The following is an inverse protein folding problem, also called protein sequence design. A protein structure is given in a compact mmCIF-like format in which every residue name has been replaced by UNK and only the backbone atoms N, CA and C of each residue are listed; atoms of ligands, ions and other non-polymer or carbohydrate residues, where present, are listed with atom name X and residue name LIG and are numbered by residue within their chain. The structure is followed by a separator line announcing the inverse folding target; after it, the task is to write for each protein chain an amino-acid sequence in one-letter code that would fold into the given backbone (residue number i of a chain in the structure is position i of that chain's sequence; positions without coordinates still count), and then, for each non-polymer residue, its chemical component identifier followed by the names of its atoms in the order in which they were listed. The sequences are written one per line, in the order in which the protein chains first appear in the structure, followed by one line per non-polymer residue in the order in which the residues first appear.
data_IF_115394334871
#
_entry.id   IF_115394334871
#
_cell.length_a   1.000
_cell.length_b   1.000
_cell.length_c   1.000
_cell.angle_alpha   90.00
_cell.angle_beta   90.00
_cell.angle_gamma   90.00
#
_symmetry.space_group_name_H-M   'P 1'
#
loop_
_entity.id
_entity.type
_entity.pdbx_description
1 polymer ?
#
# COMPACT_ATOMS: atom_id res chain seq x y z
N UNK A 1 -87.87 -29.53 13.05
CA UNK A 1 -87.69 -30.84 12.44
C UNK A 1 -87.75 -30.60 11.01
N UNK A 2 -86.25 -31.37 10.21
CA UNK A 2 -85.58 -31.11 8.97
C UNK A 2 -86.54 -30.62 7.78
N UNK A 3 -86.50 -29.82 6.98
CA UNK A 3 -87.33 -28.85 5.91
C UNK A 3 -87.85 -30.88 5.29
N UNK A 4 -88.54 -30.76 4.54
CA UNK A 4 -89.50 -31.83 3.88
C UNK A 4 -90.30 -30.99 2.88
N UNK A 5 -89.97 -31.41 1.35
CA UNK A 5 -90.46 -30.50 0.37
C UNK A 5 -91.66 -31.03 -0.26
N UNK A 6 -92.39 -32.42 0.71
CA UNK A 6 -93.39 -33.54 0.43
C UNK A 6 -94.50 -32.91 1.65
N UNK A 7 -94.39 -32.31 2.31
CA UNK A 7 -94.88 -31.34 3.34
C UNK A 7 -95.07 -30.30 3.53
N UNK A 8 -96.40 -29.95 3.89
CA UNK A 8 -97.58 -30.94 3.98
C UNK A 8 -98.03 -31.37 3.22
N UNK A 9 -98.54 -32.67 3.05
CA UNK A 9 -99.65 -33.64 2.45
C UNK A 9 -100.24 -32.98 2.08
N UNK A 10 -100.41 -33.23 0.50
CA UNK A 10 -101.69 -31.80 -0.47
C UNK A 10 -103.13 -33.01 0.25
N UNK A 11 -103.98 -31.89 0.22
CA UNK A 11 -105.07 -32.21 1.28
C UNK A 11 -105.95 -32.50 2.36
N UNK A 12 -104.18 -32.20 2.97
CA UNK A 12 -104.50 -31.87 4.59
C UNK A 12 -104.96 -30.91 5.20
N UNK A 13 -105.71 -30.76 6.80
CA UNK A 13 -105.87 -29.43 6.97
C UNK A 13 -105.03 -28.31 7.53
N UNK A 14 -104.94 -27.40 7.28
CA UNK A 14 -103.87 -26.51 7.53
C UNK A 14 -103.38 -26.14 9.14
N UNK A 15 -102.39 -26.74 9.18
CA UNK A 15 -101.79 -27.24 10.07
C UNK A 15 -100.94 -25.83 10.53
N UNK A 16 -100.99 -24.93 10.99
CA UNK A 16 -99.53 -24.02 11.69
C UNK A 16 -99.07 -24.25 12.73
N UNK A 17 -98.89 -25.39 12.59
CA UNK A 17 -97.81 -26.13 13.62
C UNK A 17 -96.84 -26.14 12.63
N UNK A 18 -97.19 -27.33 11.31
CA UNK A 18 -96.63 -28.24 10.44
C UNK A 18 -95.66 -26.92 9.43
N UNK A 19 -96.37 -26.33 9.35
CA UNK A 19 -95.86 -25.17 8.36
C UNK A 19 -94.80 -24.15 8.86
N UNK A 20 -94.84 -24.04 10.24
CA UNK A 20 -93.66 -23.69 11.05
C UNK A 20 -92.88 -24.29 11.20
N UNK A 21 -93.03 -25.78 11.03
CA UNK A 21 -92.01 -26.70 11.71
C UNK A 21 -91.40 -26.43 9.63
N UNK A 22 -91.74 -26.48 8.89
CA UNK A 22 -90.81 -26.33 7.14
C UNK A 22 -90.41 -25.26 7.16
N UNK A 23 -91.34 -24.02 7.87
CA UNK A 23 -90.39 -22.34 7.53
C UNK A 23 -89.50 -22.82 8.29
N UNK A 24 -88.88 -23.20 9.71
CA UNK A 24 -88.02 -23.51 10.42
C UNK A 24 -86.98 -24.29 9.60
N UNK A 25 -87.21 -24.95 9.66
CA UNK A 25 -86.67 -26.64 8.69
C UNK A 25 -85.67 -25.54 7.42
N UNK A 26 -86.57 -25.32 6.40
CA UNK A 26 -86.06 -24.17 5.33
C UNK A 26 -85.47 -23.12 5.80
N UNK A 27 -85.51 -22.16 6.96
CA UNK A 27 -84.82 -21.21 8.02
C UNK A 27 -82.84 -22.07 7.93
N UNK A 28 -83.23 -23.05 8.66
CA UNK A 28 -81.70 -24.02 9.13
C UNK A 28 -81.07 -24.16 8.07
N UNK A 29 -81.74 -24.72 6.55
CA UNK A 29 -80.86 -24.86 5.28
C UNK A 29 -80.34 -23.92 4.97
N UNK A 30 -80.98 -23.25 4.55
CA UNK A 30 -80.58 -21.61 3.87
C UNK A 30 -79.53 -21.17 4.86
N UNK A 31 -79.64 -20.84 6.21
CA UNK A 31 -78.12 -20.55 7.17
C UNK A 31 -77.20 -21.33 7.40
N UNK A 32 -77.36 -23.37 6.77
CA UNK A 32 -76.30 -23.81 6.52
C UNK A 32 -75.77 -23.98 5.39
N UNK A 33 -76.23 -22.97 4.17
CA UNK A 33 -75.11 -22.59 3.29
C UNK A 33 -74.04 -22.13 3.33
N UNK A 34 -73.18 -22.09 3.25
CA UNK A 34 -71.64 -21.71 3.27
C UNK A 34 -72.06 -20.64 1.82
N UNK A 35 -72.35 -19.48 2.46
CA UNK A 35 -71.99 -18.29 1.59
C UNK A 35 -70.79 -17.37 1.36
N UNK A 36 -70.21 -17.95 0.14
CA UNK A 36 -69.30 -16.66 0.26
C UNK A 36 -69.42 -14.84 0.63
N UNK A 37 -69.13 -14.56 1.42
CA UNK A 37 -69.56 -13.49 2.00
C UNK A 37 -68.46 -12.14 1.31
N UNK A 38 -66.90 -12.68 1.22
CA UNK A 38 -66.33 -11.51 0.83
C UNK A 38 -65.11 -12.52 -0.09
N UNK A 39 -63.81 -11.42 -0.28
CA UNK A 39 -63.01 -11.95 -1.33
C UNK A 39 -61.72 -11.30 -0.76
N UNK A 40 -60.81 -11.63 -0.82
CA UNK A 40 -59.52 -11.33 -0.27
C UNK A 40 -58.18 -11.85 -0.47
N UNK A 41 -57.48 -10.95 -0.75
CA UNK A 41 -55.59 -11.59 -1.59
C UNK A 41 -54.47 -11.48 -0.54
N UNK A 42 -54.40 -12.80 0.18
CA UNK A 42 -53.27 -13.09 1.06
C UNK A 42 -52.08 -12.92 0.54
N UNK A 43 -51.65 -13.31 -0.62
CA UNK A 43 -50.48 -12.45 -0.98
C UNK A 43 -50.57 -12.99 -2.71
N UNK A 44 -49.53 -11.79 -2.74
CA UNK A 44 -48.95 -11.84 -4.26
C UNK A 44 -47.04 -11.83 -4.63
N UNK A 45 -46.71 -12.68 -5.02
CA UNK A 45 -45.32 -13.14 -4.87
C UNK A 45 -44.91 -12.80 -6.27
N UNK A 46 -43.63 -12.26 -6.16
CA UNK A 46 -42.73 -12.56 -7.58
C UNK A 46 -42.01 -13.68 -7.74
N UNK A 47 -42.44 -13.97 -9.31
CA UNK A 47 -41.42 -15.56 -9.22
C UNK A 47 -40.42 -14.66 -10.74
N UNK A 48 -39.56 -16.27 -10.46
CA UNK A 48 -38.64 -15.87 -11.62
C UNK A 48 -39.37 -15.40 -12.87
N UNK A 49 -38.38 -14.57 -13.90
CA UNK A 49 -38.70 -14.27 -15.13
C UNK A 49 -38.72 -15.68 -15.95
N UNK A 50 -40.09 -15.80 -16.70
CA UNK A 50 -40.03 -17.28 -17.46
C UNK A 50 -40.93 -18.43 -16.90
N UNK A 51 -40.91 -17.94 -15.35
CA UNK A 51 -41.66 -18.86 -14.51
C UNK A 51 -43.65 -18.68 -14.86
N UNK A 52 -44.31 -19.76 -15.38
CA UNK A 52 -45.83 -19.76 -15.64
C UNK A 52 -46.00 -18.78 -14.60
N UNK A 53 -47.34 -17.85 -14.65
CA UNK A 53 -47.71 -17.54 -13.67
C UNK A 53 -49.08 -18.73 -12.85
N UNK A 54 -49.04 -17.86 -11.80
CA UNK A 54 -50.49 -19.04 -10.91
C UNK A 54 -50.78 -18.39 -9.87
N UNK A 55 -52.06 -19.05 -9.48
CA UNK A 55 -52.81 -18.43 -8.46
C UNK A 55 -53.44 -19.68 -7.81
N UNK A 56 -53.46 -19.98 -6.53
CA UNK A 56 -54.10 -20.48 -5.26
C UNK A 56 -55.39 -19.84 -4.70
N UNK A 57 -56.29 -20.69 -4.91
CA UNK A 57 -57.51 -20.22 -4.13
C UNK A 57 -58.20 -21.00 -2.89
N UNK A 58 -58.49 -20.79 -1.95
CA UNK A 58 -59.04 -21.50 -0.83
C UNK A 58 -59.94 -20.79 -0.30
N UNK A 59 -60.90 -21.33 0.62
CA UNK A 59 -62.24 -20.88 1.26
C UNK A 59 -62.20 -21.36 2.40
N UNK A 60 -62.47 -20.01 3.49
CA UNK A 60 -62.05 -20.08 4.91
C UNK A 60 -63.46 -19.41 5.36
N UNK A 61 -63.76 -19.72 6.13
CA UNK A 61 -64.92 -18.68 7.06
C UNK A 61 -66.06 -17.97 6.23
N UNK A 62 -66.44 -18.43 5.00
CA UNK A 62 -67.07 -18.42 4.16
C UNK A 62 -66.20 -16.45 2.92
N UNK A 63 -65.04 -16.57 3.07
CA UNK A 63 -63.87 -15.78 2.29
C UNK A 63 -63.37 -16.65 1.99
N UNK A 64 -63.18 -15.97 0.04
CA UNK A 64 -62.24 -16.32 -0.84
C UNK A 64 -60.79 -15.78 -0.62
N UNK A 65 -60.08 -16.74 -0.44
CA UNK A 65 -58.49 -16.09 0.05
C UNK A 65 -57.85 -16.57 -1.50
N UNK A 66 -57.29 -15.54 -2.09
CA UNK A 66 -56.34 -16.12 -2.96
C UNK A 66 -54.72 -15.81 -2.98
N UNK A 67 -54.28 -16.19 -3.65
CA UNK A 67 -52.57 -15.78 -3.81
C UNK A 67 -52.38 -16.29 -4.95
N UNK A 68 -51.31 -14.98 -5.73
CA UNK A 68 -50.97 -14.77 -6.40
C UNK A 68 -49.05 -15.20 -7.10
N UNK A 69 -48.95 -15.99 -7.82
CA UNK A 69 -47.45 -15.62 -8.00
C UNK A 69 -47.33 -14.85 -9.59
N UNK A 70 -46.88 -14.05 -9.84
CA UNK A 70 -46.25 -13.45 -11.41
C UNK A 70 -45.41 -13.04 -11.08
N UNK A 71 -45.04 -13.58 -12.78
CA UNK A 71 -43.20 -13.15 -12.89
C UNK A 71 -42.52 -12.47 -13.30
N UNK A 72 -41.77 -11.82 -12.96
CA UNK A 72 -40.52 -10.74 -12.88
C UNK A 72 -40.45 -10.85 -14.63
N UNK A 73 -40.63 -9.22 -14.96
CA UNK A 73 -40.05 -8.67 -16.18
C UNK A 73 -38.69 -9.34 -16.73
N UNK A 74 -38.74 -9.96 -17.84
CA UNK A 74 -36.68 -10.01 -18.29
C UNK A 74 -36.22 -8.65 -17.79
N UNK A 75 -35.23 -9.25 -17.44
CA UNK A 75 -34.23 -7.88 -17.65
C UNK A 75 -34.29 -7.09 -18.76
N UNK A 76 -34.04 -5.54 -18.77
CA UNK A 76 -34.08 -4.93 -20.14
C UNK A 76 -32.52 -5.24 -20.67
N UNK A 77 -32.49 -5.08 -22.24
CA UNK A 77 -30.64 -4.81 -22.52
C UNK A 77 -30.42 -4.06 -22.13
N UNK A 78 -29.02 -4.09 -21.26
CA UNK A 78 -27.66 -3.25 -21.03
C UNK A 78 -27.71 -2.33 -22.47
N UNK A 79 -28.00 -0.86 -21.53
CA UNK A 79 -27.79 0.34 -22.15
C UNK A 79 -26.27 0.24 -23.04
N UNK A 80 -26.03 0.61 -24.36
CA UNK A 80 -25.21 0.29 -25.30
C UNK A 80 -23.89 1.53 -24.82
N UNK A 81 -22.77 1.33 -24.92
CA UNK A 81 -21.83 1.91 -24.37
C UNK A 81 -22.18 3.66 -24.75
N UNK A 82 -22.13 4.75 -23.83
CA UNK A 82 -22.52 6.13 -24.21
C UNK A 82 -21.50 6.52 -25.56
N UNK A 83 -21.54 7.72 -26.34
CA UNK A 83 -20.50 8.13 -27.39
C UNK A 83 -19.39 8.67 -26.52
N UNK A 84 -18.63 8.36 -27.29
CA UNK A 84 -16.62 8.41 -26.60
C UNK A 84 -17.17 10.28 -26.29
N UNK A 85 -17.14 10.84 -25.60
CA UNK A 85 -16.68 11.83 -25.20
C UNK A 85 -15.67 12.55 -26.25
N UNK A 86 -15.88 14.04 -26.66
CA UNK A 86 -15.50 14.69 -27.60
C UNK A 86 -14.05 14.45 -26.97
N UNK A 87 -12.76 14.56 -27.99
CA UNK A 87 -11.32 14.68 -28.08
C UNK A 87 -11.06 15.44 -27.28
N UNK A 88 -10.46 15.69 -25.89
CA UNK A 88 -10.17 16.95 -25.82
C UNK A 88 -9.07 17.32 -26.17
N UNK A 89 -8.59 18.86 -26.33
CA UNK A 89 -7.68 19.36 -26.86
C UNK A 89 -6.55 18.56 -27.04
N UNK A 90 -5.47 18.55 -27.79
CA UNK A 90 -4.51 18.37 -27.66
C UNK A 90 -3.26 19.14 -26.79
N UNK A 91 -2.75 18.87 -25.45
CA UNK A 91 -2.10 19.19 -25.14
C UNK A 91 -0.66 18.80 -26.06
N UNK A 92 0.02 20.14 -26.26
CA UNK A 92 1.37 20.59 -26.79
C UNK A 92 2.19 19.60 -26.58
N UNK A 93 3.00 19.72 -25.36
CA UNK A 93 4.38 19.11 -24.81
C UNK A 93 4.08 18.70 -23.98
N UNK A 94 5.18 17.75 -23.62
CA UNK A 94 5.62 17.55 -22.13
C UNK A 94 6.88 18.01 -21.52
N UNK A 95 7.05 19.07 -20.49
CA UNK A 95 8.27 19.91 -20.41
C UNK A 95 8.64 19.36 -18.85
N UNK A 96 10.39 19.15 -18.64
CA UNK A 96 11.12 19.44 -17.76
C UNK A 96 11.00 20.54 -17.46
N UNK A 97 10.53 20.71 -15.75
CA UNK A 97 10.80 22.86 -15.98
C UNK A 97 12.66 22.35 -15.05
N UNK A 98 12.63 21.41 -13.99
CA UNK A 98 13.50 21.75 -13.06
C UNK A 98 13.82 19.59 -12.69
N UNK A 99 15.39 19.92 -12.09
CA UNK A 99 15.32 18.85 -11.25
C UNK A 99 16.62 19.22 -10.36
N UNK A 100 15.84 18.72 -8.85
CA UNK A 100 16.88 18.81 -8.09
C UNK A 100 17.40 18.06 -7.56
N UNK A 101 18.77 17.97 -6.79
CA UNK A 101 19.02 16.65 -6.12
C UNK A 101 18.38 17.08 -4.55
N UNK A 102 18.10 16.05 -4.50
CA UNK A 102 17.41 15.82 -2.86
C UNK A 102 18.56 15.33 -1.83
N UNK A 103 18.93 15.39 -0.62
CA UNK A 103 19.24 14.94 0.43
C UNK A 103 19.50 13.40 0.11
N UNK A 104 20.68 12.86 0.76
CA UNK A 104 20.41 11.08 0.86
C UNK A 104 19.48 10.54 1.66
N UNK A 105 18.27 10.00 1.42
CA UNK A 105 17.70 9.18 2.38
C UNK A 105 16.00 10.18 2.12
N UNK A 106 16.14 11.20 1.64
CA UNK A 106 15.32 11.90 1.29
C UNK A 106 13.66 11.02 0.39
N UNK A 107 12.80 11.09 0.31
CA UNK A 107 11.56 10.57 -0.49
C UNK A 107 12.05 11.30 -2.40
N UNK A 108 12.11 10.02 -3.00
CA UNK A 108 11.64 11.04 -4.39
C UNK A 108 10.28 11.84 -4.51
N UNK A 109 10.62 13.03 -5.17
CA UNK A 109 9.12 13.58 -5.20
C UNK A 109 8.86 14.24 -6.92
N UNK A 110 7.59 14.49 -7.34
CA UNK A 110 7.44 15.05 -8.74
C UNK A 110 6.07 15.89 -8.35
N UNK A 111 6.38 16.50 -9.68
CA UNK A 111 5.30 17.73 -9.33
C UNK A 111 4.96 17.71 -10.94
N UNK A 112 3.42 17.82 -10.12
CA UNK A 112 2.88 18.37 -12.38
C UNK A 112 2.17 19.61 -12.45
N UNK A 113 2.10 20.35 -13.43
CA UNK A 113 1.21 21.48 -13.52
C UNK A 113 0.59 21.25 -14.86
N UNK A 114 -0.64 21.38 -15.68
CA UNK A 114 -0.83 22.08 -16.36
C UNK A 114 -1.07 23.47 -16.83
N UNK A 115 -0.93 24.25 -17.81
CA UNK A 115 -0.38 25.57 -17.87
C UNK A 115 -1.75 25.94 -19.00
N UNK A 116 -2.26 25.35 -19.99
CA UNK A 116 -3.17 25.24 -20.74
C UNK A 116 -2.28 25.00 -21.89
N UNK A 117 -1.03 24.79 -22.39
CA UNK A 117 -0.69 24.31 -23.20
C UNK A 117 0.29 23.24 -23.25
N UNK A 118 1.32 23.26 -21.76
CA UNK A 118 2.04 22.12 -22.09
C UNK A 118 1.64 21.67 -20.51
N UNK A 119 2.23 19.81 -20.34
CA UNK A 119 1.85 19.27 -19.33
C UNK A 119 3.61 19.86 -18.55
N UNK A 120 3.64 20.43 -17.13
CA UNK A 120 5.33 20.88 -17.08
C UNK A 120 5.34 20.02 -15.88
N UNK A 121 6.82 19.22 -15.61
CA UNK A 121 7.01 18.13 -14.37
C UNK A 121 8.27 18.95 -13.83
N UNK A 122 8.50 18.87 -12.21
CA UNK A 122 9.31 19.34 -11.88
C UNK A 122 9.74 18.25 -10.74
N UNK A 123 11.01 17.40 -11.00
CA UNK A 123 11.08 16.10 -10.09
C UNK A 123 12.32 16.51 -9.11
N UNK A 124 12.18 16.06 -7.68
CA UNK A 124 13.07 16.25 -7.09
C UNK A 124 13.89 14.57 -6.75
N UNK A 125 14.90 14.31 -7.05
CA UNK A 125 15.79 13.15 -7.09
C UNK A 125 16.67 13.01 -6.10
N UNK A 126 17.26 12.08 -4.79
CA UNK A 126 17.61 11.76 -3.84
C UNK A 126 18.62 11.36 -4.61
N UNK A 127 20.26 12.01 -3.60
CA UNK A 127 21.50 11.20 -3.96
C UNK A 127 21.79 10.39 -2.83
N UNK A 128 22.57 9.71 -4.05
CA UNK A 128 23.16 8.61 -3.21
C UNK A 128 23.63 8.92 -1.89
N UNK A 129 23.77 7.76 -0.89
CA UNK A 129 25.16 7.59 0.25
C UNK A 129 25.65 7.96 -0.10
N UNK A 130 26.96 8.34 0.98
CA UNK A 130 27.97 8.68 0.27
C UNK A 130 28.96 7.33 0.37
N UNK A 131 29.88 7.46 -0.38
CA UNK A 131 30.99 6.13 -0.02
C UNK A 131 31.58 5.73 0.81
N UNK A 132 31.61 4.64 1.25
CA UNK A 132 32.74 4.40 2.78
C UNK A 132 34.24 4.97 2.22
N UNK A 133 34.25 5.44 3.74
CA UNK A 133 35.64 5.93 3.38
C UNK A 133 37.29 4.79 3.06
N UNK A 134 37.89 5.13 2.46
CA UNK A 134 38.56 4.60 1.95
C UNK A 134 39.78 3.71 2.95
N UNK A 135 40.81 3.04 2.99
CA UNK A 135 41.26 2.57 3.68
C UNK A 135 42.27 3.49 3.96
N UNK A 136 43.08 3.37 5.08
CA UNK A 136 44.26 3.81 5.70
C UNK A 136 45.90 3.39 4.85
N UNK A 137 46.01 4.38 3.85
CA UNK A 137 47.34 3.71 2.82
C UNK A 137 48.65 3.09 4.07
N UNK A 138 49.65 1.96 3.76
CA UNK A 138 50.58 1.57 4.12
C UNK A 138 51.39 2.44 4.71
N UNK A 139 51.90 2.16 5.99
CA UNK A 139 52.89 3.40 6.17
C UNK A 139 53.83 2.98 5.41
N UNK A 140 55.01 4.19 5.04
CA UNK A 140 56.03 4.20 4.81
C UNK A 140 56.94 3.26 5.32
N UNK A 141 57.92 2.56 5.12
CA UNK A 141 58.47 1.29 5.48
C UNK A 141 60.60 2.22 5.10
N UNK A 142 60.84 2.31 6.08
CA UNK A 142 62.06 2.53 5.87
C UNK A 142 62.66 1.35 6.38
N UNK A 143 63.65 0.26 5.80
CA UNK A 143 63.60 -1.18 6.36
C UNK A 143 65.03 -0.58 7.08
N UNK A 144 65.36 -1.62 8.30
CA UNK A 144 66.61 -1.14 8.98
C UNK A 144 67.90 -1.03 8.77
N UNK A 145 67.41 -2.02 7.44
CA UNK A 145 69.55 -1.92 6.30
C UNK A 145 69.25 -0.28 5.65
N UNK A 146 68.10 -0.27 5.11
CA UNK A 146 68.18 1.12 4.54
C UNK A 146 68.48 1.99 5.91
N UNK A 147 68.21 2.19 6.60
CA UNK A 147 69.02 2.99 7.71
C UNK A 147 70.24 2.16 8.01
N UNK A 148 70.57 1.35 8.61
CA UNK A 148 71.93 1.04 8.77
C UNK A 148 72.80 1.70 7.73
N UNK A 149 72.62 1.48 6.27
CA UNK A 149 73.48 1.66 5.40
C UNK A 149 73.26 3.68 4.90
N UNK A 150 72.45 4.03 5.59
CA UNK A 150 72.96 5.57 5.81
C UNK A 150 73.40 6.14 6.72
N UNK A 151 73.31 5.64 7.74
CA UNK A 151 74.09 5.81 8.87
C UNK A 151 75.86 5.14 9.16
N UNK A 152 75.89 4.21 8.16
CA UNK A 152 77.53 3.99 8.04
C UNK A 152 78.08 4.75 6.89
N UNK A 153 77.29 6.27 6.28
CA UNK A 153 77.58 7.18 5.17
C UNK A 153 78.53 8.06 6.21
N UNK A 154 78.08 7.96 7.34
CA UNK A 154 78.32 9.50 8.46
C UNK A 154 79.46 9.13 9.23
N UNK A 155 80.20 10.31 9.82
CA UNK A 155 81.30 10.25 11.21
C UNK A 155 80.71 9.97 12.15
N UNK A 156 81.46 9.45 12.60
CA UNK A 156 80.97 9.11 14.42
C UNK A 156 81.13 10.87 15.06
N UNK A 157 80.49 10.70 16.02
CA UNK A 157 81.07 11.87 17.07
C UNK A 157 82.18 11.85 18.05
N UNK A 158 83.10 12.94 18.01
CA UNK A 158 84.53 12.75 18.29
C UNK A 158 84.48 12.99 19.76
N UNK A 159 83.33 12.85 20.65
CA UNK A 159 82.97 13.44 21.75
C UNK A 159 84.32 13.07 22.80
N UNK A 160 85.42 11.91 22.46
CA UNK A 160 86.25 11.70 22.83
C UNK A 160 87.50 12.40 22.87
N UNK A 161 87.26 12.83 21.94
CA UNK A 161 88.52 14.07 21.85
C UNK A 161 88.87 15.05 22.24
N UNK A 162 89.82 15.23 23.47
CA UNK A 162 89.91 16.76 24.33
C UNK A 162 89.99 17.80 23.35
N UNK A 163 89.79 19.40 23.96
CA UNK A 163 90.50 20.48 22.89
C UNK A 163 91.71 20.43 23.17
N UNK A 164 92.21 20.76 21.91
CA UNK A 164 93.92 21.20 21.81
C UNK A 164 94.31 22.69 22.63
N UNK A 165 94.89 22.12 23.98
CA UNK A 165 95.67 23.00 24.93
C UNK A 165 97.00 23.90 24.74
N UNK A 166 96.45 23.79 23.48
CA UNK A 166 98.51 25.18 23.00
C UNK A 166 97.64 26.52 22.77
N UNK A 167 98.91 27.07 23.03
CA UNK A 167 98.98 28.60 22.43
C UNK A 167 99.73 28.99 21.37
N UNK A 168 99.31 29.88 20.58
CA UNK A 168 100.58 30.19 19.60
C UNK A 168 101.92 31.45 20.10
N UNK A 169 103.01 30.16 19.61
CA UNK A 169 104.45 31.01 20.10
C UNK A 169 104.79 31.91 19.12
N UNK A 170 105.33 33.19 19.60
CA UNK A 170 106.70 34.06 18.62
C UNK A 170 107.31 33.23 17.97
N UNK A 171 107.96 32.29 18.19
CA UNK A 171 109.39 30.89 17.85
C UNK A 171 108.71 29.82 17.81
N UNK A 172 109.12 29.55 16.55
CA UNK A 172 108.63 28.07 15.97
C UNK A 172 109.36 26.89 16.73
N UNK A 173 108.37 25.82 17.89
CA UNK A 173 108.64 24.91 18.15
C UNK A 173 108.08 23.89 17.76
N UNK A 174 109.00 22.87 17.23
CA UNK A 174 108.58 21.42 16.66
C UNK A 174 107.70 20.77 17.82
N UNK A 175 108.21 20.82 18.98
CA UNK A 175 107.10 20.06 20.10
C UNK A 175 105.68 20.67 20.08
N UNK A 176 105.27 21.62 19.87
CA UNK A 176 103.91 22.38 19.58
C UNK A 176 103.20 21.58 18.31
N UNK A 177 103.87 21.86 16.80
CA UNK A 177 103.26 20.92 16.42
C UNK A 177 103.28 19.98 16.16
N UNK A 178 104.33 18.76 16.90
CA UNK A 178 104.32 17.64 17.09
C UNK A 178 102.45 17.06 17.55
N UNK A 179 102.46 18.05 18.90
CA UNK A 179 100.84 17.63 19.54
C UNK A 179 99.50 18.37 18.55
N UNK A 180 100.30 19.03 17.31
CA UNK A 180 99.20 19.33 16.87
C UNK A 180 99.00 17.84 16.11
N UNK A 181 99.65 17.18 15.55
CA UNK A 181 99.67 16.31 14.22
C UNK A 181 99.19 15.02 14.83
N UNK A 182 99.65 14.94 16.26
CA UNK A 182 98.66 13.86 17.19
C UNK A 182 97.40 13.82 17.40
N UNK A 183 96.79 15.38 17.38
CA UNK A 183 95.76 15.65 18.08
C UNK A 183 94.95 15.41 16.74
N UNK A 184 95.45 15.73 15.46
CA UNK A 184 94.67 15.21 14.23
C UNK A 184 94.63 13.71 14.27
N UNK A 185 95.48 13.10 14.34
CA UNK A 185 95.63 11.69 14.60
C UNK A 185 94.20 10.74 15.36
N UNK A 186 94.23 11.63 16.67
CA UNK A 186 93.07 11.54 17.48
C UNK A 186 91.70 11.30 16.88
N UNK A 187 91.68 12.87 16.09
CA UNK A 187 90.29 13.18 15.94
C UNK A 187 89.83 12.29 14.85
N UNK A 188 90.85 12.04 13.34
CA UNK A 188 91.00 11.14 12.47
C UNK A 188 90.48 9.84 13.29
N UNK A 189 90.97 9.35 14.29
CA UNK A 189 90.81 7.90 14.85
C UNK A 189 89.45 7.91 15.25
N UNK A 190 88.98 8.72 15.83
CA UNK A 190 87.61 9.25 16.89
C UNK A 190 86.31 9.57 16.02
N UNK A 191 86.83 10.08 14.64
CA UNK A 191 85.97 9.96 13.48
C UNK A 191 85.68 9.03 12.78
N UNK A 192 86.45 7.82 11.99
CA UNK A 192 86.47 6.68 11.67
C UNK A 192 85.73 5.89 12.26
N UNK A 193 84.56 4.95 11.54
CA UNK A 193 84.37 3.80 11.51
C UNK A 193 84.89 2.78 11.62
#
# INVERSE_FOLDING_TARGET
MPFDPDKPANGSPLSSAEMRGQLGGLKDLIDALSTITSAQVDAVNTLNPGDPASVGLTVSGGVLHFTFGIPAGATGADGGPGPEGPQGPPFADAVVDGVTTLAPGDPATVEVTFDGTNVRFTFGIPQGAPGAQGETGPPGEVTQAALDAEIAATALNPAGVSPLGLTADASYDQGQMQAVIDKLDELRAALAR
#
